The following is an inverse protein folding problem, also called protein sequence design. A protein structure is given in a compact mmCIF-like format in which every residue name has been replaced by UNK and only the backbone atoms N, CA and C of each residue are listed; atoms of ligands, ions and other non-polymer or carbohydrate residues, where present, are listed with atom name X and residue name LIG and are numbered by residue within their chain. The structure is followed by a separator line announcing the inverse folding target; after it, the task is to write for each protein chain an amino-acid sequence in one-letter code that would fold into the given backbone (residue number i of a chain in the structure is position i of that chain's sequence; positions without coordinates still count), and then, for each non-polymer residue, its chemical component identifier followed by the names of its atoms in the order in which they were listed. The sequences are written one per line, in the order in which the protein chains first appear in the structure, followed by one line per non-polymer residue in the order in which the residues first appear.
data_IF_445569662139
#
_entry.id   IF_445569662139
#
_cell.length_a   1.000
_cell.length_b   1.000
_cell.length_c   1.000
_cell.angle_alpha   90.00
_cell.angle_beta   90.00
_cell.angle_gamma   90.00
#
_symmetry.space_group_name_H-M   'P 1'
#
loop_
_entity.id
_entity.type
_entity.pdbx_description
1 polymer ?
#
# COMPACT_ATOMS: atom_id res chain seq x y z
N UNK A 1 21.08 -20.69 -1.30
CA UNK A 1 20.18 -19.41 -2.17
C UNK A 1 19.35 -20.20 -2.10
N UNK A 2 17.69 -19.30 -1.42
CA UNK A 2 16.73 -20.14 -1.36
C UNK A 2 15.66 -19.68 -2.48
N UNK A 3 15.54 -20.75 -3.35
CA UNK A 3 14.56 -20.35 -4.40
C UNK A 3 12.99 -20.08 -3.64
N UNK A 4 12.75 -18.35 -4.36
CA UNK A 4 11.31 -18.16 -3.97
C UNK A 4 11.11 -18.12 -5.24
N UNK A 5 9.69 -18.58 -5.59
CA UNK A 5 8.90 -18.48 -6.52
C UNK A 5 7.81 -17.80 -6.34
N UNK A 6 7.68 -17.02 -7.67
CA UNK A 6 6.23 -16.25 -7.37
C UNK A 6 4.71 -16.90 -7.05
N UNK A 7 3.70 -16.45 -6.86
CA UNK A 7 2.84 -16.73 -6.65
C UNK A 7 2.12 -16.56 -7.74
N UNK A 8 1.86 -17.56 -8.76
CA UNK A 8 1.49 -17.33 -10.00
C UNK A 8 -0.55 -18.12 -9.56
N UNK A 9 -0.29 -18.88 -8.67
CA UNK A 9 -1.95 -19.61 -8.16
C UNK A 9 -2.85 -18.29 -7.91
N UNK A 10 -3.80 -18.30 -8.90
CA UNK A 10 -5.16 -17.73 -8.35
C UNK A 10 -6.09 -18.00 -7.13
N UNK A 11 -5.59 -19.45 -6.81
CA UNK A 11 -6.42 -19.73 -5.53
C UNK A 11 -5.97 -19.57 -4.27
N UNK A 12 -4.62 -19.78 -4.46
CA UNK A 12 -3.47 -19.13 -3.24
C UNK A 12 -3.60 -17.75 -3.22
N UNK A 13 -3.80 -17.05 -3.63
CA UNK A 13 -3.74 -15.11 -3.98
C UNK A 13 -5.61 -15.09 -3.29
N UNK A 14 -6.51 -15.82 -3.90
CA UNK A 14 -7.92 -15.74 -2.96
C UNK A 14 -7.79 -16.42 -1.65
N UNK A 15 -7.04 -17.01 -1.20
CA UNK A 15 -6.68 -17.81 0.10
C UNK A 15 -6.24 -16.79 1.19
N UNK A 16 -5.00 -16.51 0.27
CA UNK A 16 -4.97 -15.43 0.92
C UNK A 16 -5.77 -13.93 1.29
N UNK A 17 -5.90 -13.50 0.73
CA UNK A 17 -7.29 -12.20 0.40
C UNK A 17 -8.23 -12.69 1.87
N UNK A 18 -8.53 -13.96 1.46
CA UNK A 18 -9.85 -13.96 2.15
C UNK A 18 -9.07 -14.36 3.76
N UNK A 19 -8.17 -14.96 4.37
CA UNK A 19 -7.30 -14.75 5.63
C UNK A 19 -6.72 -13.76 6.20
N UNK A 20 -6.13 -12.48 5.09
CA UNK A 20 -6.10 -11.08 5.64
C UNK A 20 -7.48 -10.41 5.64
N UNK A 21 -8.12 -10.57 5.11
CA UNK A 21 -9.28 -9.90 5.49
C UNK A 21 -10.40 -10.34 6.56
N UNK A 22 -10.31 -12.08 6.87
CA UNK A 22 -10.56 -12.15 8.72
C UNK A 22 -9.67 -11.85 9.52
N UNK A 23 -8.24 -11.21 9.58
CA UNK A 23 -7.47 -10.88 10.18
C UNK A 23 -8.10 -9.26 10.36
N UNK A 24 -7.53 -8.85 9.63
CA UNK A 24 -7.38 -7.37 9.81
C UNK A 24 -7.53 -6.59 8.27
N UNK A 25 -8.70 -5.82 8.57
CA UNK A 25 -9.24 -5.42 7.00
C UNK A 25 -8.27 -4.18 6.26
N UNK A 26 -7.27 -4.06 6.87
CA UNK A 26 -5.68 -3.24 6.62
C UNK A 26 -4.93 -3.74 5.55
N UNK A 27 -4.69 -5.09 6.37
CA UNK A 27 -3.99 -5.76 5.82
C UNK A 27 -4.35 -6.07 4.15
N UNK A 28 -5.77 -6.87 4.23
CA UNK A 28 -6.03 -7.11 2.90
C UNK A 28 -5.95 -6.04 2.13
N UNK A 29 -6.27 -4.26 2.23
CA UNK A 29 -6.43 -3.46 1.37
C UNK A 29 -4.88 -2.84 1.41
N UNK A 30 -4.22 -3.25 1.95
CA UNK A 30 -2.62 -3.17 1.25
C UNK A 30 -2.09 -4.17 0.42
N UNK A 31 -2.53 -5.88 0.89
CA UNK A 31 -1.77 -6.70 0.11
C UNK A 31 -2.68 -6.50 -1.43
N UNK A 32 -3.99 -6.20 -1.70
CA UNK A 32 -5.24 -5.77 -3.12
C UNK A 32 -4.49 -4.88 -3.53
N UNK A 33 -4.01 -3.83 -2.93
CA UNK A 33 -2.95 -2.85 -3.28
C UNK A 33 -1.83 -3.11 -4.40
N UNK A 34 -1.04 -4.13 -3.52
CA UNK A 34 0.26 -4.69 -3.48
C UNK A 34 0.42 -5.03 -5.13
N UNK A 35 -0.48 -5.58 -5.14
CA UNK A 35 -0.82 -6.99 -6.04
C UNK A 35 -1.47 -6.16 -7.14
N UNK A 36 -1.95 -4.97 -7.23
CA UNK A 36 -2.78 -4.19 -8.09
C UNK A 36 -1.40 -3.41 -9.16
N UNK A 37 -0.58 -2.70 -8.13
CA UNK A 37 0.52 -1.91 -8.29
C UNK A 37 1.81 -2.36 -8.31
N UNK A 38 1.98 -3.86 -7.94
CA UNK A 38 3.71 -4.33 -7.98
C UNK A 38 4.78 -3.60 -7.90
N UNK A 39 4.07 -2.85 -6.51
CA UNK A 39 5.17 -2.15 -5.46
C UNK A 39 6.11 -3.21 -4.62
N UNK A 40 6.92 -3.10 -4.01
CA UNK A 40 7.76 -3.60 -3.46
C UNK A 40 7.26 -3.43 -1.92
N UNK A 41 6.61 -4.38 -1.05
CA UNK A 41 6.08 -4.03 0.57
C UNK A 41 7.06 -2.66 0.76
N UNK A 42 8.35 -2.49 0.75
CA UNK A 42 8.73 -1.40 1.91
C UNK A 42 8.21 0.19 1.11
N UNK A 43 8.17 0.44 -0.29
CA UNK A 43 7.12 1.11 -0.70
C UNK A 43 5.80 1.15 -0.50
N UNK A 44 5.20 0.38 -0.67
CA UNK A 44 4.03 0.23 -0.20
C UNK A 44 3.41 0.75 1.79
N UNK A 45 4.52 0.30 2.20
CA UNK A 45 4.13 0.39 4.11
C UNK A 45 5.10 2.38 3.76
N UNK A 46 5.86 2.60 3.24
CA UNK A 46 5.62 4.39 2.98
C UNK A 46 5.09 4.94 1.82
N UNK A 47 3.97 4.22 1.51
CA UNK A 47 2.90 5.41 0.51
C UNK A 47 1.93 6.12 1.88
N UNK A 48 2.29 7.05 1.33
CA UNK A 48 1.44 8.35 2.28
C UNK A 48 -0.11 8.23 1.78
N UNK A 49 -1.24 8.42 2.77
CA UNK A 49 -2.98 8.60 2.30
C UNK A 49 -3.14 9.92 1.57
N UNK A 50 -2.30 10.87 1.80
CA UNK A 50 -2.24 12.08 0.30
C UNK A 50 -2.30 11.92 -1.10
N UNK A 51 -1.32 10.22 -1.07
CA UNK A 51 -0.69 9.97 -2.88
C UNK A 51 -1.83 9.45 -3.17
N UNK A 52 -2.62 8.49 -2.33
CA UNK A 52 -3.98 7.48 -2.91
C UNK A 52 -5.26 8.48 -2.92
N UNK A 53 -5.65 9.56 -1.90
CA UNK A 53 -6.40 9.87 -2.08
C UNK A 53 -6.54 11.37 -2.69
N UNK A 54 -7.33 12.19 -3.16
CA UNK A 54 -7.44 13.54 -3.94
C UNK A 54 -7.70 14.47 -2.37
N UNK A 55 -7.69 15.56 -2.54
CA UNK A 55 -8.44 16.73 -2.06
C UNK A 55 -9.79 16.83 -1.35
N UNK A 56 -10.86 15.93 -2.34
CA UNK A 56 -12.14 15.70 -2.15
C UNK A 56 -12.41 14.41 -0.96
N UNK A 57 -11.21 13.82 -0.66
CA UNK A 57 -11.12 12.48 -0.01
C UNK A 57 -11.80 11.32 -0.89
N UNK A 58 -11.43 11.51 -1.99
CA UNK A 58 -12.01 10.37 -3.02
C UNK A 58 -10.35 9.88 -3.48
N UNK A 59 -10.66 8.15 -3.38
CA UNK A 59 -9.89 7.40 -4.53
C UNK A 59 -9.28 7.85 -5.70
N UNK A 60 -7.91 7.99 -5.90
CA UNK A 60 -7.61 8.42 -7.26
C UNK A 60 -7.40 7.70 -7.92
N UNK A 61 -7.84 7.37 -9.41
CA UNK A 61 -7.70 6.35 -10.49
C UNK A 61 -6.57 6.15 -10.92
N UNK A 62 -5.55 6.78 -10.78
CA UNK A 62 -3.60 6.40 -10.64
C UNK A 62 -3.24 6.82 -9.46
N UNK A 63 -2.29 6.04 -8.86
CA UNK A 63 -1.44 6.27 -7.86
C UNK A 63 -0.21 6.31 -8.08
N UNK A 64 0.99 7.86 -7.79
CA UNK A 64 1.64 8.18 -8.42
C UNK A 64 2.76 7.86 -6.99
N UNK A 65 3.81 6.76 -6.98
CA UNK A 65 4.65 7.01 -5.62
C UNK A 65 5.99 7.26 -6.19
N UNK A 66 6.78 7.61 -5.46
CA UNK A 66 8.27 7.83 -5.65
C UNK A 66 8.82 6.11 -4.92
N UNK A 67 9.55 5.79 -5.65
CA UNK A 67 10.41 4.52 -5.18
C UNK A 67 11.12 5.31 -4.44
N UNK A 68 11.76 4.85 -3.36
CA UNK A 68 12.84 5.31 -2.32
C UNK A 68 14.14 4.76 -3.13
N UNK A 69 14.02 3.68 -3.18
CA UNK A 69 15.29 2.93 -3.48
C UNK A 69 15.86 3.17 -4.99
N UNK A 70 15.31 3.62 -6.10
CA UNK A 70 15.30 4.04 -7.47
C UNK A 70 15.27 5.39 -7.46
N UNK A 71 14.79 6.50 -6.93
CA UNK A 71 14.40 7.78 -7.20
C UNK A 71 13.50 7.89 -8.02
N UNK A 72 12.38 6.91 -9.19
CA UNK A 72 11.68 6.77 -10.08
C UNK A 72 10.27 6.85 -9.35
N UNK A 73 9.51 8.02 -10.05
CA UNK A 73 8.32 8.29 -10.04
C UNK A 73 7.39 6.95 -11.06
N UNK A 74 6.70 6.14 -10.02
CA UNK A 74 6.05 5.05 -10.96
C UNK A 74 4.48 5.77 -10.83
N UNK A 75 3.69 5.58 -11.62
CA UNK A 75 2.09 5.78 -11.70
C UNK A 75 1.85 4.73 -12.16
N UNK A 76 0.33 4.09 -11.38
CA UNK A 76 -0.34 2.81 -11.87
C UNK A 76 -1.75 3.24 -11.93
N UNK A 77 -2.59 2.79 -12.64
CA UNK A 77 -3.59 2.24 -12.25
C UNK A 77 -4.17 1.67 -10.80
N UNK A 78 -5.60 2.07 -9.89
CA UNK A 78 -6.03 1.38 -9.23
C UNK A 78 -6.98 0.74 -9.78
N UNK A 79 -6.69 -0.32 -10.17
CA UNK A 79 -8.03 -1.13 -10.07
C UNK A 79 -9.50 -1.25 -9.26
N UNK A 80 -10.54 -1.03 -9.92
CA UNK A 80 -11.66 -1.02 -8.87
C UNK A 80 -11.61 -1.88 -7.76
N UNK A 81 -11.08 -2.98 -7.74
CA UNK A 81 -11.18 -3.70 -6.43
C UNK A 81 -10.21 -3.27 -5.15
N UNK A 82 -9.36 -2.49 -5.67
CA UNK A 82 -8.29 -1.78 -4.61
C UNK A 82 -8.89 -0.82 -4.49
N UNK A 83 -9.72 0.06 -5.28
CA UNK A 83 -10.34 1.30 -4.76
C UNK A 83 -11.43 0.46 -3.63
N UNK A 84 -12.54 -0.58 -3.92
CA UNK A 84 -13.14 -0.83 -2.96
C UNK A 84 -12.86 -1.25 -1.93
N UNK A 85 -11.78 -1.36 -1.97
CA UNK A 85 -10.81 -2.13 -0.64
C UNK A 85 -10.30 -1.04 0.15
N UNK A 86 -9.56 0.11 -0.33
CA UNK A 86 -9.57 1.16 0.08
C UNK A 86 -10.68 2.22 0.94
N UNK A 87 -11.16 1.97 0.28
CA UNK A 87 -12.61 2.83 0.00
C UNK A 87 -13.62 2.64 1.36
N UNK A 88 -13.59 1.37 1.77
CA UNK A 88 -14.07 0.12 3.10
C UNK A 88 -13.12 0.87 4.42
N UNK A 89 -12.06 0.99 4.19
CA UNK A 89 -10.69 0.89 4.87
C UNK A 89 -10.68 2.48 5.26
N UNK A 90 -10.74 3.24 4.62
CA UNK A 90 -11.02 4.27 5.17
C UNK A 90 -11.64 4.99 5.52
N UNK A 91 -13.28 4.85 5.07
CA UNK A 91 -14.66 4.92 5.33
C UNK A 91 -14.56 4.22 7.11
N UNK A 92 -13.99 3.54 7.29
CA UNK A 92 -13.96 2.62 8.72
C UNK A 92 -13.04 3.86 9.96
N UNK A 93 -12.15 4.30 9.00
CA UNK A 93 -11.06 5.19 9.60
C UNK A 93 -11.55 6.39 10.00
N UNK A 94 -12.26 6.43 10.74
CA UNK A 94 -12.72 8.09 11.14
C UNK A 94 -11.43 9.30 11.36
N UNK A 95 -10.34 8.99 11.58
CA UNK A 95 -9.33 9.61 11.85
C UNK A 95 -7.87 9.47 10.84
N UNK A 96 -8.14 9.76 9.54
CA UNK A 96 -7.21 9.92 8.32
C UNK A 96 -6.48 11.31 8.57
N UNK A 97 -4.89 10.88 8.83
CA UNK A 97 -4.43 12.14 8.62
C UNK A 97 -3.60 11.90 7.09
N UNK A 98 -3.98 12.73 6.15
CA UNK A 98 -3.66 12.82 5.03
C UNK A 98 -1.95 12.61 4.53
N UNK A 99 -1.45 13.09 5.39
CA UNK A 99 0.25 13.47 5.48
C UNK A 99 0.96 11.91 6.48
N UNK A 100 -0.34 10.95 7.07
CA UNK A 100 -0.01 9.75 7.71
C UNK A 100 0.20 8.57 6.09
N UNK A 101 0.99 8.06 6.79
CA UNK A 101 0.96 6.61 6.23
C UNK A 101 -0.38 5.41 6.07
N UNK A 102 -0.15 5.02 4.75
CA UNK A 102 -1.03 3.93 4.36
C UNK A 102 -1.36 2.98 5.32
N UNK A 103 -0.25 2.13 5.69
CA UNK A 103 0.28 0.99 6.62
C UNK A 103 0.03 1.34 8.27
N UNK A 104 -0.08 2.59 8.51
CA UNK A 104 0.12 2.59 9.81
C UNK A 104 -1.62 3.24 10.69
N UNK A 105 -1.99 2.04 11.68
CA UNK A 105 -3.26 2.59 12.50
C UNK A 105 -2.51 4.41 12.93
N UNK A 106 -4.06 4.92 12.56
CA UNK A 106 -4.00 6.63 13.56
C UNK A 106 -3.21 6.92 14.76
N UNK A 107 -2.34 5.95 15.25
CA UNK A 107 -1.97 6.44 16.91
C UNK A 107 -0.36 6.15 16.35
N UNK A 108 0.12 6.10 15.74
CA UNK A 108 1.73 5.86 15.77
C UNK A 108 2.30 6.69 14.78
N UNK A 109 2.56 7.99 14.60
CA UNK A 109 3.82 9.09 14.02
C UNK A 109 5.23 8.41 14.17
N UNK A 110 5.08 7.69 13.80
CA UNK A 110 7.13 6.96 13.47
C UNK A 110 7.42 7.80 12.71
N UNK A 111 8.71 8.59 12.71
CA UNK A 111 9.40 9.34 11.91
C UNK A 111 9.52 8.41 10.47
N UNK A 112 9.64 9.12 9.80
CA UNK A 112 10.10 8.23 8.26
C UNK A 112 11.29 7.61 8.47
N UNK A 113 10.57 6.04 8.15
CA UNK A 113 11.63 5.29 8.08
C UNK A 113 12.93 5.17 7.44
N UNK A 114 14.22 5.23 7.96
CA UNK A 114 15.63 5.73 8.22
C UNK A 114 15.67 5.94 6.79
N UNK A 115 16.00 6.88 5.66
CA UNK A 115 16.25 7.03 4.67
C UNK A 115 17.47 5.99 4.39
N UNK A 116 17.91 4.82 3.68
CA UNK A 116 18.33 4.18 3.27
C UNK A 116 19.61 4.87 2.70
N UNK A 117 20.69 5.24 3.91
CA UNK A 117 21.71 6.26 3.41
C UNK A 117 22.19 5.20 2.08
N UNK A 118 22.56 5.83 0.78
CA UNK A 118 23.53 4.88 0.04
C UNK A 118 24.99 4.84 0.63
N UNK A 119 24.73 3.31 0.64
CA UNK A 119 26.09 2.51 0.84
C UNK A 119 27.41 3.23 0.37
N UNK A 120 28.08 4.40 0.74
CA UNK A 120 29.03 5.26 -0.07
C UNK A 120 30.16 3.80 0.17
N UNK A 121 30.91 3.92 -0.58
CA UNK A 121 32.35 4.29 -0.78
C UNK A 121 32.92 3.39 -2.14
#
# INVERSE_FOLDING_TARGET
MEFVQPIRDKKKIQQLKAILKGRNYRDYALFTLGINSGLRVSDLLGLKVSCVLDEKDRIKDRITIREDKTGKVKDFPVGETAKKALKKYLGDTKNLNKEGYLSLPGRRITAPFPESKPIGS
#
